data_IF_582809240757
#
_entry.id   IF_582809240757
#
_cell.length_a   1.000
_cell.length_b   1.000
_cell.length_c   1.000
_cell.angle_alpha   90.00
_cell.angle_beta   90.00
_cell.angle_gamma   90.00
#
_symmetry.space_group_name_H-M   'P 1'
#
loop_
_entity.id
_entity.type
_entity.pdbx_description
1 polymer ?
#
# COMPACT_ATOMS: atom_id res chain seq x y z
N UNK A 1 -2.11 -14.34 -7.49
CA UNK A 1 -2.23 -13.41 -6.23
C UNK A 1 -3.77 -13.37 -6.79
N UNK A 2 -4.59 -12.92 -7.89
CA UNK A 2 -6.07 -12.42 -7.71
C UNK A 2 -7.25 -13.10 -7.12
N UNK A 3 -6.52 -14.63 -7.26
CA UNK A 3 -7.75 -15.83 -6.77
C UNK A 3 -7.67 -16.08 -5.17
N UNK A 4 -6.45 -15.47 -4.47
CA UNK A 4 -6.19 -15.55 -3.10
C UNK A 4 -6.95 -14.08 -2.15
N UNK A 5 -7.05 -13.08 -3.31
CA UNK A 5 -7.87 -11.90 -2.60
C UNK A 5 -9.18 -11.59 -3.30
N UNK A 6 -10.01 -12.02 -3.79
CA UNK A 6 -11.02 -11.39 -4.40
C UNK A 6 -10.92 -10.59 -5.15
N UNK A 7 -9.79 -10.31 -5.74
CA UNK A 7 -9.69 -8.88 -6.78
C UNK A 7 -9.95 -9.28 -8.40
N UNK A 8 -10.57 -8.13 -8.30
CA UNK A 8 -11.44 -8.31 -9.73
C UNK A 8 -11.01 -8.55 -11.08
N UNK A 9 -10.30 -9.27 -12.25
CA UNK A 9 -9.28 -10.23 -13.06
C UNK A 9 -9.10 -9.07 -13.83
N UNK A 10 -10.01 -7.69 -13.89
CA UNK A 10 -9.22 -6.56 -15.14
C UNK A 10 -7.93 -5.83 -13.87
N UNK A 11 -7.71 -6.24 -13.02
CA UNK A 11 -6.80 -5.84 -11.78
C UNK A 11 -5.43 -6.39 -12.06
N UNK A 12 -5.25 -7.69 -13.45
CA UNK A 12 -3.74 -8.27 -13.18
C UNK A 12 -2.88 -7.38 -13.47
N UNK A 13 -2.74 -6.32 -14.25
CA UNK A 13 -1.61 -5.81 -14.72
C UNK A 13 -0.96 -4.86 -13.95
N UNK A 14 -1.59 -4.43 -12.79
CA UNK A 14 -1.48 -4.03 -11.04
C UNK A 14 -0.74 -5.42 -10.55
N UNK A 15 -1.29 -6.28 -10.63
CA UNK A 15 -0.75 -7.46 -9.96
C UNK A 15 0.58 -8.10 -10.55
N UNK A 16 0.87 -7.97 -11.78
CA UNK A 16 1.84 -8.14 -12.09
C UNK A 16 2.96 -7.09 -11.86
N UNK A 17 2.80 -5.79 -11.88
CA UNK A 17 3.58 -4.65 -12.19
C UNK A 17 4.21 -4.70 -10.42
N UNK A 18 3.25 -5.37 -9.32
CA UNK A 18 3.65 -5.12 -7.90
C UNK A 18 4.76 -6.45 -7.59
N UNK A 19 4.54 -7.56 -8.27
CA UNK A 19 5.29 -8.81 -8.25
C UNK A 19 6.40 -8.02 -8.66
N UNK A 20 6.76 -7.52 -10.27
CA UNK A 20 7.79 -7.00 -10.58
C UNK A 20 8.62 -6.17 -9.33
N UNK A 21 7.76 -5.36 -8.94
CA UNK A 21 8.66 -4.14 -8.07
C UNK A 21 9.15 -5.30 -6.63
N UNK A 22 8.26 -6.24 -5.94
CA UNK A 22 8.84 -6.61 -4.83
C UNK A 22 9.90 -7.54 -5.31
N UNK A 23 9.59 -9.11 -6.23
CA UNK A 23 10.75 -9.74 -6.69
C UNK A 23 12.30 -9.12 -7.16
N UNK A 24 12.48 -7.57 -7.72
CA UNK A 24 13.75 -6.92 -7.29
C UNK A 24 14.17 -6.59 -6.22
N UNK A 25 13.20 -6.00 -5.36
CA UNK A 25 13.64 -5.93 -4.06
C UNK A 25 13.94 -7.10 -2.94
N UNK A 26 13.44 -7.82 -3.11
CA UNK A 26 13.43 -9.23 -2.75
C UNK A 26 14.12 -10.40 -2.49
N UNK A 27 14.21 -10.50 -3.50
CA UNK A 27 14.90 -11.96 -4.56
C UNK A 27 16.76 -11.84 -4.72
N UNK A 28 17.46 -12.58 -4.71
CA UNK A 28 18.98 -12.17 -5.05
C UNK A 28 18.89 -12.09 -6.35
N UNK A 29 20.08 -11.96 -6.97
CA UNK A 29 20.60 -11.97 -8.62
C UNK A 29 21.17 -13.54 -8.34
N UNK A 30 20.66 -14.71 -9.19
CA UNK A 30 21.35 -15.71 -9.25
C UNK A 30 22.93 -15.31 -9.28
N UNK A 31 23.86 -15.91 -8.70
CA UNK A 31 25.26 -15.91 -8.64
C UNK A 31 25.84 -14.47 -7.55
N UNK A 32 24.62 -13.98 -7.11
CA UNK A 32 25.01 -12.57 -6.32
C UNK A 32 24.45 -12.55 -4.95
N UNK A 33 24.78 -12.00 -4.26
CA UNK A 33 24.20 -11.41 -2.80
C UNK A 33 22.94 -10.26 -2.56
N UNK A 34 23.19 -9.94 -3.96
CA UNK A 34 22.53 -8.66 -4.20
C UNK A 34 21.41 -8.89 -5.12
N UNK A 35 20.16 -7.79 -4.68
CA UNK A 35 18.81 -7.59 -5.14
C UNK A 35 19.29 -7.09 -6.59
N UNK A 36 18.61 -7.57 -7.89
CA UNK A 36 18.60 -6.18 -8.96
C UNK A 36 18.34 -4.54 -8.45
N UNK A 37 17.56 -4.71 -7.73
CA UNK A 37 17.04 -3.38 -7.19
C UNK A 37 18.88 -2.33 -6.74
N UNK A 38 19.26 -3.32 -5.55
CA UNK A 38 20.76 -3.04 -5.50
C UNK A 38 21.58 -2.58 -6.64
N UNK A 39 21.87 -3.49 -7.55
CA UNK A 39 22.71 -3.60 -8.25
C UNK A 39 22.05 -2.21 -9.62
N UNK A 40 20.71 -2.44 -9.25
CA UNK A 40 20.83 -0.53 -10.23
C UNK A 40 20.68 0.70 -9.34
N UNK A 41 20.49 0.66 -8.54
CA UNK A 41 20.12 2.11 -7.71
C UNK A 41 21.91 1.82 -6.97
N UNK A 42 22.27 1.18 -6.37
CA UNK A 42 23.42 1.19 -6.01
C UNK A 42 23.24 1.23 -4.23
N UNK A 43 22.09 1.05 -3.70
CA UNK A 43 21.72 1.21 -2.22
C UNK A 43 20.71 -0.16 -1.95
N UNK A 44 20.63 -0.46 -0.85
CA UNK A 44 19.81 -1.15 -0.45
C UNK A 44 18.10 -1.18 -0.53
N UNK A 45 16.95 -1.67 -0.74
CA UNK A 45 16.18 -1.41 -0.81
C UNK A 45 15.21 -1.31 1.01
N UNK A 46 14.32 -0.69 0.95
CA UNK A 46 13.66 -0.31 1.85
C UNK A 46 12.61 -1.24 2.12
N UNK A 47 12.66 -2.64 2.81
CA UNK A 47 11.38 -3.36 2.64
C UNK A 47 10.34 -3.06 3.52
N UNK A 48 10.57 -2.45 4.84
CA UNK A 48 9.54 -1.98 5.32
C UNK A 48 7.82 -1.22 4.78
N UNK A 49 8.41 -0.93 3.39
CA UNK A 49 7.23 -0.56 2.66
C UNK A 49 6.20 -1.40 1.74
N UNK A 50 7.17 -2.77 2.23
CA UNK A 50 6.29 -3.86 1.68
C UNK A 50 5.40 -4.28 2.06
N UNK A 51 3.97 -4.52 0.96
CA UNK A 51 2.93 -4.77 1.64
C UNK A 51 2.02 -5.94 0.66
N UNK A 52 1.01 -6.85 1.16
CA UNK A 52 0.75 -8.12 0.65
C UNK A 52 -0.24 -7.32 -0.41
N UNK A 53 -0.17 -7.42 -1.47
CA UNK A 53 -1.54 -7.50 -2.73
C UNK A 53 -2.67 -7.63 -2.47
N UNK A 54 -3.45 -6.86 -2.57
CA UNK A 54 -5.10 -7.31 -2.53
C UNK A 54 -5.43 -7.13 -0.80
N UNK A 55 -4.40 -6.85 0.11
CA UNK A 55 -4.77 -6.20 1.61
C UNK A 55 -6.13 -5.37 1.79
N UNK A 56 -7.09 -5.64 2.17
CA UNK A 56 -8.19 -3.85 2.35
C UNK A 56 -7.31 -3.06 3.22
N UNK A 57 -7.57 -1.70 3.10
CA UNK A 57 -7.26 -0.40 2.92
C UNK A 57 -8.03 0.52 3.45
N UNK A 58 -7.68 1.19 4.48
CA UNK A 58 -8.79 2.55 4.63
C UNK A 58 -7.78 3.31 3.98
N UNK A 59 -8.20 4.56 2.61
CA UNK A 59 -8.00 5.72 2.27
C UNK A 59 -8.68 6.92 3.11
N UNK A 60 -7.77 7.50 3.84
CA UNK A 60 -7.76 8.73 4.54
C UNK A 60 -8.40 10.00 3.53
N UNK A 61 -9.41 10.91 3.75
CA UNK A 61 -10.20 11.74 3.15
C UNK A 61 -9.27 12.91 3.64
N UNK A 62 -8.85 14.22 2.90
CA UNK A 62 -8.74 15.21 3.39
C UNK A 62 -9.71 15.55 4.01
N UNK A 63 -9.57 16.88 5.05
CA UNK A 63 -10.34 17.20 6.07
C UNK A 63 -11.21 18.34 5.42
N UNK A 64 -11.01 18.61 4.40
CA UNK A 64 -11.59 19.66 3.50
C UNK A 64 -12.66 19.22 2.99
N UNK A 65 -12.49 18.07 2.50
CA UNK A 65 -13.57 17.31 1.89
C UNK A 65 -14.80 16.26 2.43
N UNK A 66 -14.40 16.73 3.54
CA UNK A 66 -15.53 15.73 4.40
C UNK A 66 -16.29 16.53 5.41
N UNK A 67 -17.48 16.21 4.71
CA UNK A 67 -19.07 16.85 5.45
C UNK A 67 -19.13 16.53 7.04
N UNK A 68 -20.07 16.90 7.76
CA UNK A 68 -20.31 16.78 9.28
C UNK A 68 -20.68 15.52 9.27
N UNK A 69 -21.11 14.80 8.80
CA UNK A 69 -21.59 13.06 8.68
C UNK A 69 -21.08 12.39 7.86
N UNK A 70 -19.87 12.70 6.84
CA UNK A 70 -19.39 11.70 6.41
C UNK A 70 -18.09 10.82 7.00
N UNK A 71 -18.29 10.00 5.82
CA UNK A 71 -17.05 8.80 6.61
C UNK A 71 -15.53 9.83 6.57
N UNK A 72 -14.95 9.67 7.12
CA UNK A 72 -13.72 9.74 7.37
C UNK A 72 -12.33 9.17 6.52
N UNK A 73 -12.94 8.05 6.19
CA UNK A 73 -12.30 7.16 5.42
C UNK A 73 -12.90 6.15 4.26
N UNK A 74 -12.43 6.07 3.25
CA UNK A 74 -12.93 4.96 2.30
C UNK A 74 -12.52 3.65 2.20
N UNK A 75 -12.93 2.87 2.13
CA UNK A 75 -12.74 1.08 1.63
C UNK A 75 -12.02 0.95 0.69
N UNK A 76 -10.88 0.57 0.62
CA UNK A 76 -10.08 -0.03 -0.43
C UNK A 76 -9.15 -1.41 -0.40
N UNK A 77 -8.66 -1.72 -2.10
CA UNK A 77 -8.09 -3.05 -1.97
C UNK A 77 -5.96 -2.08 -2.36
N UNK A 78 -5.48 -2.66 -1.68
CA UNK A 78 -4.38 -2.61 -1.87
C UNK A 78 -3.86 -3.01 -3.11
N UNK A 79 -3.00 -2.40 -4.10
CA UNK A 79 -2.56 -3.14 -5.15
C UNK A 79 -1.54 -3.00 -5.82
N UNK A 80 -0.49 -2.03 -5.34
CA UNK A 80 0.58 -2.10 -5.37
C UNK A 80 1.39 -0.20 -5.08
N UNK A 81 2.38 0.00 -5.58
CA UNK A 81 3.52 1.30 -5.66
C UNK A 81 3.16 2.28 -6.63
N UNK A 82 3.24 3.21 -6.62
CA UNK A 82 3.85 4.52 -7.33
C UNK A 82 4.87 4.60 -8.43
N UNK A 83 5.23 4.95 -9.55
CA UNK A 83 5.95 4.70 -10.32
C UNK A 83 7.01 5.72 -10.36
N UNK A 84 6.12 7.20 -9.90
CA UNK A 84 6.88 8.35 -9.79
C UNK A 84 6.78 9.25 -8.51
N UNK A 85 6.32 8.54 -7.56
CA UNK A 85 6.11 9.40 -6.50
C UNK A 85 6.52 7.80 -5.02
N UNK A 86 6.70 8.38 -3.65
CA UNK A 86 6.63 7.33 -2.54
C UNK A 86 4.77 7.27 -2.47
N UNK A 87 4.08 7.21 -2.99
CA UNK A 87 2.68 7.10 -2.92
C UNK A 87 2.36 5.13 -2.83
N UNK A 88 1.35 4.88 -2.63
CA UNK A 88 0.59 3.45 -2.83
C UNK A 88 -0.28 3.22 -3.56
N UNK A 89 -0.76 2.66 -4.82
CA UNK A 89 -1.75 2.48 -5.41
C UNK A 89 -2.77 1.18 -4.92
N UNK A 90 -4.22 1.98 -4.90
CA UNK A 90 -4.97 1.66 -3.97
C UNK A 90 -6.27 2.06 -5.24
N UNK A 91 -7.39 0.72 -5.42
CA UNK A 91 -8.72 0.56 -5.51
C UNK A 91 -9.48 0.93 -4.52
N UNK A 92 -10.15 2.46 -4.94
CA UNK A 92 -10.99 3.16 -4.27
C UNK A 92 -12.43 2.37 -4.16
N UNK A 93 -13.36 1.48 -3.70
CA UNK A 93 -14.25 0.77 -3.94
C UNK A 93 -15.50 1.66 -3.80
N UNK A 94 -15.96 2.91 -3.68
CA UNK A 94 -16.53 3.73 -3.32
C UNK A 94 -16.69 4.47 -5.04
N UNK A 95 -15.74 4.87 -5.09
CA UNK A 95 -15.41 5.97 -6.71
C UNK A 95 -15.00 4.58 -7.88
N UNK A 96 -14.62 3.33 -7.50
CA UNK A 96 -14.37 2.49 -8.44
C UNK A 96 -13.27 2.54 -9.30
N UNK A 97 -12.12 3.35 -8.90
CA UNK A 97 -10.92 3.65 -9.68
C UNK A 97 -10.05 3.70 -8.90
N UNK A 98 -8.64 3.56 -9.81
CA UNK A 98 -7.49 3.34 -9.07
C UNK A 98 -6.89 4.66 -8.71
N UNK A 99 -6.18 4.50 -7.62
CA UNK A 99 -5.81 5.95 -7.21
C UNK A 99 -4.51 5.82 -6.55
N UNK A 100 -3.84 6.59 -6.93
CA UNK A 100 -2.70 6.74 -5.68
C UNK A 100 -2.42 7.87 -4.61
N UNK A 101 -2.18 7.08 -3.38
CA UNK A 101 -2.29 8.26 -2.06
C UNK A 101 -1.22 7.58 -1.25
N UNK A 102 -0.73 8.47 0.03
CA UNK A 102 0.65 8.30 0.79
C UNK A 102 -0.69 8.16 2.03
N UNK A 103 -1.96 9.14 1.77
CA UNK A 103 -2.76 8.66 3.49
C UNK A 103 -3.69 7.65 3.55
N UNK A 104 -3.23 6.47 3.50
CA UNK A 104 -3.97 4.91 3.53
C UNK A 104 -3.05 4.13 4.57
N UNK A 105 -4.24 3.88 5.36
CA UNK A 105 -3.64 2.39 6.51
C UNK A 105 -4.26 1.12 5.96
N UNK A 106 -2.93 0.51 5.47
CA UNK A 106 -3.24 -1.39 5.21
C UNK A 106 -3.79 -1.59 6.04
N UNK A 107 -4.48 -2.84 5.99
CA UNK A 107 -4.75 -4.06 6.94
C UNK A 107 -4.50 -5.12 6.37
N UNK A 108 -3.35 -5.75 6.88
CA UNK A 108 -3.07 -7.19 6.51
C UNK A 108 -3.40 -8.52 7.43
N UNK A 109 -4.03 -8.10 8.46
CA UNK A 109 -4.62 -9.17 9.51
C UNK A 109 -6.18 -9.20 9.02
N UNK A 110 -6.86 -8.82 7.82
CA UNK A 110 -8.14 -9.45 7.40
C UNK A 110 -8.91 -10.70 7.11
N UNK A 111 -8.00 -11.27 6.58
CA UNK A 111 -8.19 -12.50 5.71
C UNK A 111 -8.60 -14.11 6.08
N UNK A 112 -9.20 -13.73 7.56
CA UNK A 112 -9.58 -14.61 7.95
C UNK A 112 -11.27 -14.48 8.47
N UNK A 113 -12.02 -13.23 8.54
CA UNK A 113 -12.99 -13.31 9.18
C UNK A 113 -13.89 -12.05 8.65
N UNK A 114 -14.43 -11.64 7.61
CA UNK A 114 -15.50 -10.61 6.77
C UNK A 114 -16.72 -10.63 7.41
N UNK A 115 -16.82 -10.77 8.83
CA UNK A 115 -18.20 -10.80 9.63
C UNK A 115 -18.17 -10.21 10.56
N UNK A 116 -16.73 -9.74 11.02
CA UNK A 116 -16.34 -8.76 12.24
C UNK A 116 -15.80 -7.33 12.28
N UNK A 117 -15.95 -6.14 11.07
CA UNK A 117 -15.31 -5.62 11.16
C UNK A 117 -16.46 -3.47 11.77
N UNK A 118 -17.42 -4.09 11.58
CA UNK A 118 -18.03 -3.03 12.06
C UNK A 118 -18.12 -2.91 13.40
N UNK A 119 -17.96 -3.48 14.45
CA UNK A 119 -17.46 -3.12 15.93
C UNK A 119 -15.92 -2.95 16.29
N UNK A 120 -14.78 -3.10 15.27
CA UNK A 120 -13.48 -2.59 15.74
C UNK A 120 -12.71 -1.39 14.77
N UNK A 121 -13.63 -0.51 14.74
CA UNK A 121 -12.66 0.93 14.43
C UNK A 121 -11.80 0.78 15.43
N UNK A 122 -10.47 0.72 16.11
CA UNK A 122 -10.48 1.34 17.65
C UNK A 122 -10.63 2.84 17.97
N UNK A 123 -10.87 3.66 18.45
CA UNK A 123 -11.06 4.66 18.62
C UNK A 123 -9.67 5.49 18.62
N UNK A 124 -8.78 5.14 18.39
CA UNK A 124 -7.45 5.50 17.82
C UNK A 124 -6.71 5.64 17.10
N UNK A 125 -7.77 5.63 15.55
CA UNK A 125 -7.86 5.88 14.31
C UNK A 125 -8.72 7.35 14.19
N UNK A 126 -8.28 8.39 15.22
CA UNK A 126 -8.39 9.47 14.59
C UNK A 126 -6.93 9.83 13.99
N UNK A 127 -7.09 10.81 13.34
CA UNK A 127 -6.04 10.70 11.98
C UNK A 127 -4.53 10.50 12.66
N UNK A 128 -4.29 9.86 11.92
CA UNK A 128 -2.61 9.94 12.63
C UNK A 128 -2.30 11.40 11.69
N UNK A 129 -1.95 11.82 12.99
CA UNK A 129 -1.00 13.13 12.34
C UNK A 129 -0.18 12.83 11.44
N UNK A 130 -0.17 13.69 10.31
CA UNK A 130 1.40 12.98 9.14
C UNK A 130 2.55 12.82 9.18
N UNK A 131 2.25 12.31 10.54
CA UNK A 131 4.07 11.72 11.12
C UNK A 131 4.17 10.35 10.23
N UNK A 132 3.33 9.65 10.09
CA UNK A 132 3.96 8.36 9.59
C UNK A 132 3.69 8.51 7.65
N UNK A 133 4.02 9.67 7.06
CA UNK A 133 4.36 9.95 5.70
C UNK A 133 5.93 10.37 5.84
N UNK A 134 6.39 11.52 6.88
CA UNK A 134 7.37 12.16 7.32
C UNK A 134 8.12 10.63 7.43
N UNK A 135 7.89 9.58 7.99
CA UNK A 135 8.26 8.35 8.57
C UNK A 135 9.13 7.68 7.07
N UNK A 136 8.23 7.74 6.10
CA UNK A 136 8.37 7.08 5.36
C UNK A 136 9.48 7.78 4.10
N UNK A 137 9.53 8.99 4.39
CA UNK A 137 10.44 9.96 3.76
C UNK A 137 11.40 9.83 4.17
N UNK A 138 11.66 10.21 5.57
CA UNK A 138 13.36 10.14 5.92
C UNK A 138 14.00 9.22 6.89
N UNK A 139 13.72 7.76 6.03
CA UNK A 139 14.03 6.73 6.17
C UNK A 139 14.41 6.26 5.25
N UNK A 140 14.40 6.93 3.83
CA UNK A 140 15.36 5.81 2.93
C UNK A 140 16.37 6.68 3.09
N UNK A 141 17.55 5.51 2.93
CA UNK A 141 19.13 6.12 2.84
C UNK A 141 19.31 7.02 1.98
N UNK A 142 19.90 8.04 2.13
CA UNK A 142 20.19 9.06 1.16
C UNK A 142 21.36 8.52 0.61
N UNK A 143 21.86 7.60 -0.89
CA UNK A 143 23.20 7.17 -1.13
C UNK A 143 23.92 8.37 -1.45
N UNK A 144 25.31 8.29 -0.48
CA UNK A 144 26.32 9.25 -1.20
C UNK A 144 26.56 9.25 -2.75
#
# INVERSE_FOLDING_TARGET
>A
MLYNKDVARNLWGEAVNTVCHTINRVYFKPGTKETPYELWKGRKPNRKYLRIFGSTCFILKDKENVRKFDSWSDEGIFLGYSSTSKAYRVYNKRTKKVMETVNVVINEASDSSSEKISEKIPKEILPPKPKVVQEIVDQEPVSP
#
